data_IF_127433126669
#
_entry.id   IF_127433126669
#
_cell.length_a   1.000
_cell.length_b   1.000
_cell.length_c   1.000
_cell.angle_alpha   90.00
_cell.angle_beta   90.00
_cell.angle_gamma   90.00
#
_symmetry.space_group_name_H-M   'P 1'
#
loop_
_entity.id
_entity.type
_entity.pdbx_description
1 polymer ?
#
# COMPACT_ATOMS: atom_id res chain seq x y z
N UNK A 1 -9.48 -5.19 13.13
CA UNK A 1 -8.46 -4.81 12.40
C UNK A 1 -8.96 -3.71 11.82
N UNK A 2 -8.12 -2.12 12.28
CA UNK A 2 -8.01 -1.22 11.40
C UNK A 2 -6.64 -0.31 11.02
N UNK A 3 -6.42 -0.85 10.00
CA UNK A 3 -5.23 -0.13 9.90
C UNK A 3 -5.38 0.24 8.00
N UNK A 4 -5.96 0.97 7.50
CA UNK A 4 -5.71 1.43 5.89
C UNK A 4 -5.35 2.81 5.73
N UNK A 5 -5.86 4.11 6.80
CA UNK A 5 -5.76 5.45 6.81
C UNK A 5 -4.45 5.55 7.90
N UNK A 6 -3.54 5.31 7.86
CA UNK A 6 -1.97 5.92 8.84
C UNK A 6 -0.84 6.41 8.03
N UNK A 7 -1.05 6.36 6.90
CA UNK A 7 -0.30 6.11 5.88
C UNK A 7 0.60 7.54 5.49
N UNK A 8 0.32 8.74 5.53
CA UNK A 8 0.27 10.08 4.88
C UNK A 8 0.80 11.08 6.09
N UNK A 9 1.04 10.82 7.14
CA UNK A 9 0.62 12.32 8.28
C UNK A 9 2.09 11.84 8.71
N UNK A 10 2.95 11.37 9.04
CA UNK A 10 4.41 11.19 9.65
C UNK A 10 5.77 11.78 8.73
N UNK A 11 6.33 13.20 8.12
CA UNK A 11 6.92 13.58 7.92
C UNK A 11 7.33 14.74 8.57
N UNK A 12 7.78 15.03 9.11
CA UNK A 12 8.85 16.43 10.00
C UNK A 12 8.95 16.59 11.42
N UNK A 13 9.83 16.89 11.46
CA UNK A 13 10.54 17.44 13.32
C UNK A 13 11.19 16.48 13.50
N UNK A 14 13.00 16.54 14.29
CA UNK A 14 13.55 17.75 14.69
C UNK A 14 15.03 17.32 14.55
N UNK A 15 15.68 18.55 14.70
CA UNK A 15 16.39 18.76 16.03
C UNK A 15 17.61 19.80 15.71
N UNK A 16 16.68 21.45 16.72
CA UNK A 16 17.97 22.47 16.92
C UNK A 16 18.15 21.64 18.14
N UNK A 17 19.98 22.30 18.49
CA UNK A 17 20.27 21.90 19.94
C UNK A 17 21.75 22.48 20.03
N UNK A 18 22.17 23.57 20.54
CA UNK A 18 23.06 23.73 21.09
C UNK A 18 23.68 23.47 22.13
N UNK A 19 24.80 23.28 22.59
CA UNK A 19 25.36 22.91 23.69
C UNK A 19 26.24 23.85 24.29
N UNK A 20 26.24 24.43 25.51
CA UNK A 20 26.71 25.42 26.11
C UNK A 20 27.93 24.45 27.18
N UNK A 21 29.52 24.62 27.03
CA UNK A 21 30.25 24.78 28.50
C UNK A 21 30.07 25.07 29.80
N UNK A 22 31.20 24.25 30.50
CA UNK A 22 31.62 24.82 31.84
C UNK A 22 31.50 23.77 32.56
N UNK A 23 32.73 23.37 32.98
CA UNK A 23 33.04 23.80 34.45
C UNK A 23 34.14 22.60 35.16
N UNK A 24 35.10 23.03 35.62
CA UNK A 24 36.60 22.22 35.98
C UNK A 24 36.33 22.24 37.86
N UNK A 25 36.49 20.34 38.21
CA UNK A 25 36.50 19.95 39.69
C UNK A 25 37.67 18.93 39.10
N UNK A 26 38.50 18.66 40.43
CA UNK A 26 40.12 18.58 40.65
C UNK A 26 40.00 17.13 41.08
N UNK A 27 41.10 16.38 40.66
CA UNK A 27 42.09 14.82 41.11
C UNK A 27 41.38 13.58 41.29
N UNK A 28 41.61 12.62 40.49
CA UNK A 28 42.68 11.18 41.32
C UNK A 28 43.34 11.13 40.25
N UNK A 29 44.77 11.56 40.15
CA UNK A 29 46.20 10.74 39.12
C UNK A 29 46.05 9.30 39.35
N UNK A 30 44.75 8.54 38.53
CA UNK A 30 45.31 7.16 38.35
C UNK A 30 46.46 7.35 37.08
N UNK A 31 47.52 6.24 37.25
CA UNK A 31 48.91 5.94 36.24
C UNK A 31 47.72 5.94 34.90
N UNK A 32 48.75 7.25 33.79
CA UNK A 32 48.24 7.09 33.06
C UNK A 32 47.81 5.65 31.83
N UNK A 33 48.75 4.56 32.56
CA UNK A 33 48.35 3.31 31.49
C UNK A 33 47.08 2.77 32.02
N UNK A 34 46.50 3.16 33.56
CA UNK A 34 44.94 2.61 33.65
C UNK A 34 43.76 3.03 33.28
N UNK A 35 44.27 4.46 32.87
CA UNK A 35 42.93 5.28 32.38
C UNK A 35 43.16 5.37 31.10
N UNK A 36 43.68 5.15 30.26
CA UNK A 36 43.91 5.03 28.93
C UNK A 36 43.73 3.05 28.85
N UNK A 37 43.62 2.37 29.23
CA UNK A 37 42.93 1.35 29.32
C UNK A 37 41.81 1.29 29.93
N UNK A 38 41.13 1.89 30.57
CA UNK A 38 39.46 2.00 30.90
C UNK A 38 38.58 3.08 30.00
N UNK A 39 39.36 3.93 29.62
CA UNK A 39 38.58 4.86 28.20
C UNK A 39 38.66 3.97 26.84
N UNK A 40 39.22 2.91 26.43
CA UNK A 40 39.39 2.15 26.03
C UNK A 40 38.51 1.02 25.87
N UNK A 41 38.46 0.45 27.12
CA UNK A 41 37.26 -0.68 27.32
C UNK A 41 35.75 0.45 27.49
N UNK A 42 35.58 1.28 27.91
CA UNK A 42 34.20 1.85 27.83
C UNK A 42 33.89 2.66 26.40
N UNK A 43 35.24 2.80 25.50
CA UNK A 43 34.87 2.95 23.76
C UNK A 43 34.08 1.77 23.49
N UNK A 44 34.93 0.51 23.59
CA UNK A 44 35.00 -0.88 22.42
C UNK A 44 33.48 -1.24 23.05
N UNK A 45 32.93 -1.00 24.60
CA UNK A 45 31.07 -1.30 24.87
C UNK A 45 30.49 -0.11 24.25
N UNK A 46 30.75 0.55 24.31
CA UNK A 46 29.93 1.62 23.63
C UNK A 46 29.80 1.31 21.68
N UNK A 47 30.91 1.03 20.99
CA UNK A 47 30.93 0.11 19.95
C UNK A 47 30.14 -1.00 19.34
N UNK A 48 30.06 -1.92 21.09
CA UNK A 48 29.48 -2.88 20.56
C UNK A 48 27.71 -3.04 21.18
N UNK A 49 27.16 -1.99 21.95
CA UNK A 49 26.07 -1.48 21.38
C UNK A 49 25.59 -0.52 20.45
N UNK A 50 26.57 -0.02 20.15
CA UNK A 50 26.12 0.87 18.64
C UNK A 50 25.98 0.16 17.28
N UNK A 51 26.86 -1.38 17.28
CA UNK A 51 26.77 -2.07 16.50
C UNK A 51 25.47 -3.34 16.83
N UNK A 52 25.09 -3.60 17.89
CA UNK A 52 23.73 -4.22 18.30
C UNK A 52 22.96 -3.52 17.73
N UNK A 53 22.86 -2.08 17.58
CA UNK A 53 21.80 -1.35 17.58
C UNK A 53 21.80 -1.26 16.06
N UNK A 54 22.50 -0.89 15.26
CA UNK A 54 22.74 -1.47 13.66
C UNK A 54 22.22 -2.71 13.49
N UNK A 55 22.62 -3.63 13.95
CA UNK A 55 22.55 -4.83 13.85
C UNK A 55 20.63 -5.08 13.79
N UNK A 56 19.83 -4.40 15.36
CA UNK A 56 18.40 -4.78 14.93
C UNK A 56 17.93 -3.61 14.16
N UNK A 57 18.35 -2.56 13.48
CA UNK A 57 17.66 -1.39 12.73
C UNK A 57 17.89 -2.06 11.61
N UNK A 58 18.50 -3.00 11.13
CA UNK A 58 18.85 -3.51 9.80
C UNK A 58 17.91 -4.65 9.40
N UNK A 59 17.83 -5.56 10.76
CA UNK A 59 16.78 -6.45 10.92
C UNK A 59 15.69 -6.28 10.75
N UNK A 60 14.84 -4.58 11.16
CA UNK A 60 13.85 -3.91 10.87
C UNK A 60 13.49 -3.70 9.45
N UNK A 61 14.53 -3.15 8.71
CA UNK A 61 14.12 -2.49 7.69
C UNK A 61 14.38 -3.84 6.47
N UNK A 62 15.10 -4.94 6.67
CA UNK A 62 14.68 -6.71 5.88
C UNK A 62 13.71 -6.75 6.05
N UNK A 63 13.21 -6.64 7.32
CA UNK A 63 11.04 -7.41 7.56
C UNK A 63 10.35 -6.15 6.75
N UNK A 64 10.66 -5.04 6.81
CA UNK A 64 9.89 -3.61 5.98
C UNK A 64 9.44 -3.82 4.68
N UNK A 65 10.82 -4.03 4.58
CA UNK A 65 11.23 -4.90 3.21
C UNK A 65 10.68 -5.90 2.79
N UNK A 66 11.06 -7.07 3.22
CA UNK A 66 10.27 -8.31 2.69
C UNK A 66 8.62 -7.85 2.76
N UNK A 67 8.12 -7.12 3.89
CA UNK A 67 6.68 -6.82 3.59
C UNK A 67 6.21 -5.78 2.25
N UNK A 68 6.89 -4.61 2.12
CA UNK A 68 6.74 -4.04 0.84
C UNK A 68 6.68 -4.71 -0.66
N UNK A 69 7.97 -5.69 -0.68
CA UNK A 69 7.76 -6.33 -1.51
C UNK A 69 6.56 -7.61 -1.68
N UNK A 70 5.98 -7.82 -0.48
CA UNK A 70 4.58 -8.95 -0.97
C UNK A 70 3.92 -7.91 -0.88
N UNK A 71 3.37 -6.30 -0.53
CA UNK A 71 2.39 -6.03 -0.65
C UNK A 71 2.46 -5.34 -2.68
N UNK A 72 3.92 -5.22 -3.04
CA UNK A 72 4.15 -4.92 -4.96
C UNK A 72 3.25 -6.21 -5.74
N UNK A 73 3.94 -7.31 -4.88
CA UNK A 73 3.66 -8.34 -5.92
C UNK A 73 2.16 -8.86 -5.75
N UNK A 74 1.17 -8.69 -4.56
CA UNK A 74 -0.35 -8.59 -4.65
C UNK A 74 -1.07 -7.52 -5.74
N UNK A 75 -0.40 -6.20 -5.18
CA UNK A 75 -1.01 -5.22 -6.47
C UNK A 75 -1.37 -5.55 -7.92
N UNK A 76 0.46 -6.21 -8.30
CA UNK A 76 0.50 -6.48 -9.79
C UNK A 76 -0.51 -7.44 -9.76
N UNK A 77 -0.63 -8.58 -9.22
CA UNK A 77 -1.49 -9.77 -9.80
C UNK A 77 -3.21 -9.19 -9.64
N UNK A 78 -3.44 -8.39 -8.79
CA UNK A 78 -4.20 -7.55 -9.01
C UNK A 78 -4.99 -6.91 -10.23
N UNK A 79 -4.04 -5.93 -10.03
CA UNK A 79 -4.09 -5.18 -11.50
C UNK A 79 -4.14 -5.70 -12.70
N UNK A 80 -3.55 -7.03 -13.26
CA UNK A 80 -3.84 -7.93 -14.06
C UNK A 80 -4.79 -8.79 -14.61
N UNK A 81 -5.15 -8.69 -13.33
CA UNK A 81 -6.55 -9.53 -13.49
C UNK A 81 -7.84 -9.02 -13.73
N UNK A 82 -7.98 -7.64 -13.44
CA UNK A 82 -8.65 -6.19 -14.15
C UNK A 82 -8.48 -5.78 -15.09
N UNK A 83 -7.02 -5.73 -15.89
CA UNK A 83 -6.61 -4.98 -16.80
C UNK A 83 -6.75 -6.09 -18.19
N UNK A 84 -7.35 -7.46 -17.89
CA UNK A 84 -7.77 -8.23 -19.07
C UNK A 84 -9.25 -7.64 -19.39
N UNK A 85 -9.40 -7.81 -20.61
CA UNK A 85 -10.45 -7.56 -21.53
C UNK A 85 -11.71 -8.00 -20.95
N UNK A 86 -13.06 -7.39 -20.80
CA UNK A 86 -14.10 -8.14 -19.52
C UNK A 86 -15.03 -7.86 -21.23
N UNK A 87 -14.98 -9.16 -21.48
CA UNK A 87 -16.00 -9.98 -22.21
C UNK A 87 -18.04 -9.29 -21.86
N UNK A 88 -18.54 -8.52 -22.15
CA UNK A 88 -19.76 -8.41 -21.82
C UNK A 88 -20.69 -9.04 -23.06
N UNK A 89 -21.79 -10.00 -22.38
CA UNK A 89 -22.54 -10.16 -23.40
C UNK A 89 -23.35 -9.44 -23.29
N UNK A 90 -24.17 -9.10 -24.45
CA UNK A 90 -25.09 -8.18 -24.64
C UNK A 90 -26.13 -8.56 -25.64
N UNK A 91 -27.45 -8.52 -25.77
CA UNK A 91 -28.02 -8.76 -26.40
C UNK A 91 -28.28 -7.00 -27.81
N UNK A 92 -27.87 -6.23 -27.26
CA UNK A 92 -28.38 -4.90 -28.36
C UNK A 92 -26.78 -4.90 -28.03
N UNK A 93 -25.73 -4.27 -29.14
CA UNK A 93 -24.63 -3.85 -28.97
C UNK A 93 -24.28 -2.25 -28.25
N UNK A 94 -25.34 -1.83 -29.19
CA UNK A 94 -25.45 0.04 -29.16
C UNK A 94 -25.98 0.17 -27.53
N UNK A 95 -26.38 -0.56 -27.09
CA UNK A 95 -27.70 -0.18 -25.79
C UNK A 95 -27.18 -1.12 -24.35
N UNK A 96 -25.67 -1.23 -24.14
CA UNK A 96 -25.53 -2.04 -23.32
C UNK A 96 -25.85 -1.54 -22.22
N UNK A 97 -26.45 -2.42 -21.06
CA UNK A 97 -26.93 -1.83 -19.57
C UNK A 97 -26.08 -1.73 -18.61
N UNK A 98 -26.14 -1.21 -17.68
CA UNK A 98 -25.36 -1.63 -16.18
C UNK A 98 -25.39 -2.74 -15.93
N UNK A 99 -26.50 -3.55 -15.77
CA UNK A 99 -26.51 -5.14 -15.07
C UNK A 99 -25.76 -6.17 -16.00
N UNK A 100 -25.40 -5.64 -16.99
CA UNK A 100 -24.54 -6.46 -18.44
C UNK A 100 -23.65 -5.88 -18.11
N UNK A 101 -22.58 -4.96 -18.10
CA UNK A 101 -21.27 -4.69 -17.32
C UNK A 101 -20.87 -5.08 -15.95
N UNK A 102 -21.79 -4.82 -14.77
CA UNK A 102 -21.67 -5.74 -14.23
C UNK A 102 -21.11 -7.21 -13.39
N UNK A 103 -22.60 -7.42 -14.50
CA UNK A 103 -22.08 -9.30 -14.59
C UNK A 103 -20.61 -9.88 -15.60
N UNK A 104 -20.72 -9.09 -16.14
CA UNK A 104 -19.28 -9.34 -17.18
C UNK A 104 -17.81 -8.68 -15.94
N UNK A 105 -17.84 -7.43 -15.02
CA UNK A 105 -16.84 -7.41 -13.78
C UNK A 105 -17.13 -7.75 -12.60
N UNK A 106 -18.00 -8.29 -12.06
CA UNK A 106 -18.20 -9.22 -10.62
C UNK A 106 -17.28 -10.09 -10.64
N UNK A 107 -17.26 -11.06 -11.63
CA UNK A 107 -16.45 -12.85 -11.40
C UNK A 107 -14.84 -12.09 -11.66
N UNK A 108 -14.69 -10.96 -12.17
CA UNK A 108 -12.99 -10.63 -12.54
C UNK A 108 -12.70 -9.53 -11.12
N UNK A 109 -13.45 -8.62 -10.82
CA UNK A 109 -13.32 -8.00 -9.68
C UNK A 109 -13.36 -8.96 -8.32
N UNK A 110 -14.12 -10.41 -8.34
CA UNK A 110 -13.67 -11.40 -7.24
C UNK A 110 -12.20 -11.88 -7.27
N UNK A 111 -12.30 -12.59 -8.29
CA UNK A 111 -10.82 -13.11 -8.96
C UNK A 111 -9.81 -12.07 -8.06
N UNK A 112 -9.71 -10.89 -8.44
CA UNK A 112 -9.07 -9.98 -8.14
C UNK A 112 -8.20 -9.70 -6.57
N UNK A 113 -9.84 -9.76 -6.23
CA UNK A 113 -9.76 -9.24 -4.76
C UNK A 113 -9.15 -10.75 -4.14
N UNK A 114 -9.60 -11.73 -4.20
CA UNK A 114 -8.94 -12.98 -3.21
C UNK A 114 -7.35 -13.00 -3.65
N UNK A 115 -7.17 -12.88 -4.82
CA UNK A 115 -5.47 -12.72 -4.65
C UNK A 115 -4.94 -11.70 -3.69
N UNK A 116 -5.66 -11.07 -2.82
CA UNK A 116 -5.16 -9.83 -1.93
C UNK A 116 -5.15 -10.59 -0.49
N UNK A 117 -6.69 -11.70 -0.16
CA UNK A 117 -7.29 -12.18 0.72
C UNK A 117 -8.55 -13.40 0.32
N UNK A 118 -8.19 -14.39 0.50
CA UNK A 118 -8.88 -15.11 -0.40
C UNK A 118 -10.57 -15.65 0.60
N UNK A 119 -10.43 -15.08 1.95
CA UNK A 119 -11.67 -14.91 2.83
C UNK A 119 -12.63 -13.74 2.24
N UNK A 120 -12.53 -12.95 1.41
CA UNK A 120 -13.06 -11.94 0.88
C UNK A 120 -14.12 -12.71 -0.25
N UNK A 121 -15.67 -12.06 -0.33
CA UNK A 121 -16.48 -12.60 -1.43
C UNK A 121 -17.27 -11.57 -2.02
N UNK A 122 -18.28 -11.43 -3.04
CA UNK A 122 -18.99 -10.99 -3.46
C UNK A 122 -19.60 -9.72 -2.89
N UNK A 123 -19.92 -10.25 -1.03
CA UNK A 123 -20.49 -9.25 0.01
C UNK A 123 -19.57 -8.20 -0.22
N UNK A 124 -18.19 -8.56 0.34
CA UNK A 124 -17.16 -7.73 0.51
C UNK A 124 -16.69 -6.28 -0.55
N UNK A 125 -17.45 -6.48 -1.70
CA UNK A 125 -17.19 -5.39 -2.64
C UNK A 125 -18.67 -4.81 -3.50
N UNK A 126 -18.48 -3.24 -3.71
CA UNK A 126 -19.19 -2.76 -4.70
C UNK A 126 -18.54 -2.24 -5.91
N UNK A 127 -18.80 -2.54 -6.91
CA UNK A 127 -18.19 -2.01 -8.26
C UNK A 127 -19.26 -0.51 -8.42
N UNK A 128 -18.85 0.68 -8.67
CA UNK A 128 -19.58 1.93 -9.15
C UNK A 128 -19.54 2.15 -10.69
N UNK A 129 -19.65 2.81 -11.34
CA UNK A 129 -19.29 3.11 -12.77
C UNK A 129 -19.32 4.74 -12.44
N UNK A 130 -18.11 5.41 -12.78
CA UNK A 130 -17.74 6.78 -12.99
C UNK A 130 -18.03 7.46 -13.95
N UNK A 131 -17.95 7.10 -15.47
CA UNK A 131 -18.38 7.20 -16.48
C UNK A 131 -19.47 7.59 -17.04
N UNK A 132 -20.59 6.00 -16.47
CA UNK A 132 -21.64 5.73 -16.97
C UNK A 132 -22.77 5.28 -16.24
N UNK A 133 -23.83 5.50 -16.42
CA UNK A 133 -24.94 5.36 -15.15
C UNK A 133 -25.50 5.63 -14.20
N UNK A 134 -25.40 6.99 -14.19
CA UNK A 134 -25.47 8.01 -13.20
C UNK A 134 -26.81 9.04 -13.60
N UNK A 135 -26.82 9.69 -12.82
CA UNK A 135 -28.27 10.89 -13.42
C UNK A 135 -27.37 11.75 -14.12
N UNK A 136 -26.51 12.23 -14.19
CA UNK A 136 -25.56 12.87 -15.24
C UNK A 136 -25.06 12.47 -16.57
N UNK A 137 -25.38 11.35 -16.86
CA UNK A 137 -24.56 10.70 -17.85
C UNK A 137 -25.83 9.65 -18.49
N UNK A 138 -25.01 8.96 -19.75
CA UNK A 138 -25.55 8.02 -20.48
C UNK A 138 -26.16 6.91 -19.62
N UNK A 139 -27.39 5.94 -19.69
CA UNK A 139 -27.61 5.19 -19.06
C UNK A 139 -27.45 3.65 -19.24
N UNK A 140 -26.72 3.95 -20.88
CA UNK A 140 -26.57 2.68 -21.81
C UNK A 140 -25.13 2.86 -22.55
N UNK A 141 -24.28 2.02 -22.70
CA UNK A 141 -23.01 1.78 -23.38
C UNK A 141 -23.02 1.83 -24.88
N UNK A 142 -22.66 1.89 -25.75
CA UNK A 142 -22.46 1.66 -27.30
C UNK A 142 -20.79 0.53 -27.49
N UNK A 143 -21.17 -0.07 -27.39
CA UNK A 143 -19.91 -1.30 -27.25
C UNK A 143 -19.45 -1.34 -29.70
N UNK A 144 -20.80 -0.95 -30.27
CA UNK A 144 -20.12 -1.09 -31.49
C UNK A 144 -18.66 -0.98 -32.13
N UNK A 145 -17.55 0.00 -30.92
CA UNK A 145 -16.70 0.24 -30.79
C UNK A 145 -15.99 0.10 -29.65
N UNK A 146 -15.02 -0.67 -29.34
CA UNK A 146 -14.18 -0.77 -27.26
C UNK A 146 -14.34 0.89 -27.11
N UNK A 147 -14.96 0.50 -26.32
CA UNK A 147 -14.96 1.79 -25.16
C UNK A 147 -14.19 1.59 -23.58
N UNK A 148 -13.63 2.83 -23.48
CA UNK A 148 -12.78 2.14 -21.56
C UNK A 148 -13.70 2.91 -20.87
N UNK A 149 -13.73 2.18 -19.89
CA UNK A 149 -14.57 3.13 -18.88
C UNK A 149 -14.33 3.51 -17.44
N UNK A 150 -14.20 4.30 -16.89
CA UNK A 150 -13.76 4.27 -15.37
C UNK A 150 -14.71 4.05 -13.93
N UNK A 151 -14.59 2.48 -13.78
CA UNK A 151 -14.79 2.03 -12.79
C UNK A 151 -13.99 2.18 -11.05
N UNK A 152 -15.16 2.18 -10.38
CA UNK A 152 -14.92 2.35 -9.04
C UNK A 152 -15.09 1.07 -7.92
N UNK A 153 -13.98 0.68 -7.45
CA UNK A 153 -14.59 -0.65 -6.45
C UNK A 153 -14.10 -0.36 -4.86
N UNK A 154 -15.11 -0.19 -4.44
CA UNK A 154 -15.23 0.36 -2.97
C UNK A 154 -15.29 -1.02 -1.80
N UNK A 155 -14.60 -1.36 -1.18
CA UNK A 155 -14.93 -2.16 -0.07
C UNK A 155 -16.02 -2.00 1.17
N UNK A 156 -16.93 -3.18 1.27
CA UNK A 156 -17.63 -3.18 1.90
C UNK A 156 -17.72 -4.56 3.27
N UNK A 157 -17.67 -4.64 4.27
CA UNK A 157 -17.82 -5.68 5.50
C UNK A 157 -16.76 -6.01 6.06
N UNK A 158 -15.93 -7.43 5.29
CA UNK A 158 -14.69 -7.45 5.62
C UNK A 158 -13.51 -6.41 4.95
N UNK A 159 -13.82 -5.84 3.59
CA UNK A 159 -12.89 -4.81 3.08
C UNK A 159 -13.56 -3.50 3.17
N UNK A 160 -12.45 -2.29 3.21
CA UNK A 160 -12.56 -1.27 3.29
C UNK A 160 -11.46 -0.68 2.15
N UNK A 161 -11.75 0.46 2.02
CA UNK A 161 -11.18 1.45 0.56
C UNK A 161 -11.89 1.39 -0.50
N UNK A 162 -11.17 2.21 -1.40
CA UNK A 162 -11.89 2.50 -2.52
C UNK A 162 -10.82 2.55 -3.76
N UNK A 163 -11.00 2.55 -5.13
CA UNK A 163 -9.83 2.65 -6.09
C UNK A 163 -10.93 2.60 -7.28
N UNK A 164 -10.44 3.80 -8.33
CA UNK A 164 -10.32 3.85 -9.20
C UNK A 164 -9.33 2.95 -10.08
N UNK A 165 -10.65 2.30 -11.71
CA UNK A 165 -9.68 1.54 -12.63
C UNK A 165 -10.35 1.57 -13.82
N UNK A 166 -9.52 2.03 -14.50
CA UNK A 166 -9.96 2.22 -15.82
C UNK A 166 -10.00 0.79 -16.49
N UNK A 167 -10.96 0.17 -17.68
CA UNK A 167 -11.13 -1.29 -17.70
C UNK A 167 -11.61 -0.61 -19.35
N UNK A 168 -11.43 -1.73 -20.50
CA UNK A 168 -11.48 -1.75 -21.52
C UNK A 168 -12.46 -3.06 -21.94
N UNK A 169 -13.42 -2.13 -22.90
CA UNK A 169 -14.77 -2.73 -22.60
C UNK A 169 -14.46 -3.18 -24.70
N UNK A 170 -14.03 -4.69 -25.12
CA UNK A 170 -14.06 -4.33 -26.58
C UNK A 170 -15.18 -4.50 -26.84
N UNK A 171 -15.26 -4.03 -28.05
CA UNK A 171 -16.56 -4.20 -29.34
C UNK A 171 -17.11 -5.57 -28.92
N UNK A 172 -18.53 -5.13 -29.43
CA UNK A 172 -19.60 -6.86 -29.57
C UNK A 172 -19.95 -6.62 -30.98
#
# INVERSE_FOLDING_TARGET
>A
MKKILSILKAIILITTGASSIISCGVEKVKTNKDLDNLDNQDENKKLQDENKKLQDENKKLQDENKKLKWKIEKNILFINSINSPIKVEATKPDEVKEYEVFNALKPKVLEAIKTIDNSLTENDFIIGFKDYFNHMQLRHIDLSTSKKITIIISGKNKATGEKEFVVVLPKI
#
